data_IF_480414041741
#
_entry.id   IF_480414041741
#
_cell.length_a   1.000
_cell.length_b   1.000
_cell.length_c   1.000
_cell.angle_alpha   90.00
_cell.angle_beta   90.00
_cell.angle_gamma   90.00
#
_symmetry.space_group_name_H-M   'P 1'
#
loop_
_entity.id
_entity.type
_entity.pdbx_description
1 polymer ?
#
# COMPACT_ATOMS: atom_id res chain seq x y z
N UNK A 1 6.75 17.13 -17.45
CA UNK A 1 6.23 16.71 -17.56
C UNK A 1 5.19 16.34 -16.74
N UNK A 2 4.09 16.82 -16.06
CA UNK A 2 3.22 16.72 -14.95
C UNK A 2 2.34 15.27 -15.19
N UNK A 3 2.18 14.98 -13.96
CA UNK A 3 1.22 13.89 -13.86
C UNK A 3 0.14 14.42 -13.07
N UNK A 4 -1.69 13.58 -13.48
CA UNK A 4 -2.19 13.54 -12.25
C UNK A 4 -2.24 12.99 -11.71
N UNK A 5 -2.61 13.32 -10.24
CA UNK A 5 -2.81 12.10 -9.41
C UNK A 5 -3.00 10.71 -9.78
N UNK A 6 -4.28 10.56 -10.22
CA UNK A 6 -4.59 9.55 -10.42
C UNK A 6 -3.26 8.40 -11.23
N UNK A 7 -2.97 9.54 -12.28
CA UNK A 7 -2.10 8.58 -13.37
C UNK A 7 -0.62 8.11 -12.78
N UNK A 8 -0.33 9.39 -11.97
CA UNK A 8 1.10 8.85 -10.96
C UNK A 8 0.70 8.03 -10.09
N UNK A 9 -0.37 7.82 -9.99
CA UNK A 9 -0.76 6.40 -8.66
C UNK A 9 -0.65 4.96 -9.41
N UNK A 10 -1.34 5.30 -10.72
CA UNK A 10 -1.23 3.86 -11.44
C UNK A 10 0.07 3.73 -12.06
N UNK A 11 1.26 4.50 -12.18
CA UNK A 11 2.58 4.18 -12.82
C UNK A 11 3.46 3.44 -11.03
N UNK A 12 3.03 4.17 -10.30
CA UNK A 12 3.43 3.73 -8.65
C UNK A 12 2.98 2.16 -8.51
N UNK A 13 1.91 1.89 -8.73
CA UNK A 13 1.27 0.59 -8.50
C UNK A 13 1.99 -0.46 -9.35
N UNK A 14 1.95 0.09 -10.65
CA UNK A 14 3.27 -0.76 -11.56
C UNK A 14 4.44 -0.73 -11.59
N UNK A 15 5.26 -0.32 -11.31
CA UNK A 15 6.54 -0.70 -10.95
C UNK A 15 6.81 -0.70 -9.77
N UNK A 16 5.98 -0.56 -8.26
CA UNK A 16 6.35 -1.04 -6.97
C UNK A 16 5.61 -2.69 -7.12
N UNK A 17 4.87 -2.91 -8.24
CA UNK A 17 4.59 -4.33 -8.29
C UNK A 17 5.90 -5.49 -9.21
N UNK A 18 6.41 -4.50 -9.62
CA UNK A 18 7.80 -5.30 -10.45
C UNK A 18 8.86 -5.14 -9.08
N UNK A 19 8.88 -4.10 -9.06
CA UNK A 19 10.03 -4.21 -8.44
C UNK A 19 9.76 -5.30 -6.90
N UNK A 20 8.84 -5.40 -6.85
CA UNK A 20 8.49 -6.62 -5.57
C UNK A 20 8.79 -7.67 -5.87
N UNK A 21 8.29 -7.71 -7.27
CA UNK A 21 8.35 -9.21 -7.71
C UNK A 21 10.12 -9.49 -8.26
N UNK A 22 10.54 -8.66 -8.93
CA UNK A 22 11.64 -9.17 -9.58
C UNK A 22 13.10 -8.63 -8.59
N UNK A 23 13.35 -7.61 -7.57
CA UNK A 23 14.18 -7.34 -7.59
C UNK A 23 14.48 -6.99 -5.89
N UNK A 24 13.03 -7.10 -5.02
CA UNK A 24 12.93 -7.10 -3.77
C UNK A 24 13.08 -8.45 -2.92
N UNK A 25 14.39 -9.33 -2.86
CA UNK A 25 14.41 -10.40 -2.40
C UNK A 25 14.64 -10.77 -0.86
N UNK A 26 14.45 -10.06 0.12
CA UNK A 26 13.94 -10.35 1.44
C UNK A 26 13.24 -10.90 1.82
N UNK A 27 13.85 -11.95 2.68
CA UNK A 27 12.83 -13.17 2.91
C UNK A 27 11.97 -12.58 4.01
N UNK A 28 11.80 -11.98 4.44
CA UNK A 28 10.30 -11.18 5.29
C UNK A 28 9.95 -10.35 4.55
N UNK A 29 9.58 -10.41 3.26
CA UNK A 29 8.79 -9.69 2.23
C UNK A 29 8.42 -11.28 1.65
N UNK A 30 7.41 -11.78 2.03
CA UNK A 30 6.26 -12.68 1.61
C UNK A 30 5.63 -12.69 0.64
N UNK A 31 4.33 -13.48 0.86
CA UNK A 31 3.52 -13.33 -0.71
C UNK A 31 2.78 -12.26 -0.31
N UNK A 32 3.18 -10.84 -1.44
CA UNK A 32 2.26 -9.59 -1.11
C UNK A 32 1.82 -8.86 -2.46
N UNK A 33 0.94 -8.26 -2.49
CA UNK A 33 0.30 -7.70 -3.66
C UNK A 33 0.04 -6.59 -3.17
N UNK A 34 0.61 -5.29 -4.19
CA UNK A 34 0.08 -3.66 -4.18
C UNK A 34 -1.14 -3.95 -4.42
N UNK A 35 -2.28 -3.19 -3.87
CA UNK A 35 -3.85 -3.81 -4.30
C UNK A 35 -4.34 -1.86 -5.09
N UNK A 36 -3.52 -1.07 -4.33
CA UNK A 36 -3.76 0.46 -4.74
C UNK A 36 -2.90 0.95 -4.34
N UNK A 37 -3.07 2.65 -5.03
CA UNK A 37 -1.72 3.29 -4.44
C UNK A 37 -3.01 4.92 -4.57
N UNK A 38 -2.63 5.86 -3.65
CA UNK A 38 -3.16 6.93 -3.33
C UNK A 38 -2.49 7.63 -3.68
N UNK A 39 -2.32 9.40 -4.46
CA UNK A 39 -1.17 10.10 -4.66
C UNK A 39 -2.05 11.45 -4.18
N UNK A 40 -1.36 12.39 -3.04
CA UNK A 40 -1.85 12.99 -2.62
C UNK A 40 -2.29 14.37 -4.51
N UNK A 41 -2.97 15.51 -3.98
CA UNK A 41 -3.22 16.61 -4.78
C UNK A 41 -1.60 17.28 -5.25
N UNK A 42 -1.06 17.50 -4.90
CA UNK A 42 0.40 17.81 -4.54
C UNK A 42 1.02 16.94 -5.41
N UNK A 43 1.14 16.17 -5.60
CA UNK A 43 2.21 15.03 -5.81
C UNK A 43 3.36 14.53 -4.82
N UNK A 44 2.99 15.40 -3.49
CA UNK A 44 4.11 14.82 -2.63
C UNK A 44 3.99 13.71 -1.65
N UNK A 45 3.30 13.07 -1.68
CA UNK A 45 2.78 12.19 -0.91
C UNK A 45 2.04 10.79 -1.61
N UNK A 46 2.49 9.84 -1.12
CA UNK A 46 1.84 8.49 -1.73
C UNK A 46 1.48 7.46 -0.78
N UNK A 47 0.39 6.76 -0.79
CA UNK A 47 0.24 5.81 0.21
C UNK A 47 0.03 4.55 -0.87
N UNK A 48 0.61 3.66 -0.32
CA UNK A 48 1.00 2.16 -1.16
C UNK A 48 0.75 1.45 -0.30
N UNK A 49 -0.53 0.43 -0.86
CA UNK A 49 -1.68 -0.01 0.00
C UNK A 49 -1.26 -2.05 -0.84
N UNK A 50 -0.88 -2.64 0.50
CA UNK A 50 -0.36 -4.26 -0.35
C UNK A 50 -1.13 -5.43 0.89
N UNK A 51 -1.67 -6.04 0.15
CA UNK A 51 -2.12 -6.90 0.45
C UNK A 51 -0.83 -8.24 0.90
N UNK A 52 -1.16 -8.98 2.18
CA UNK A 52 0.05 -9.21 2.46
C UNK A 52 -1.06 -10.39 2.82
N UNK A 53 -0.39 -12.05 2.38
CA UNK A 53 -0.87 -13.52 2.92
C UNK A 53 -0.12 -13.38 4.23
N UNK A 54 -1.25 -13.86 5.22
CA UNK A 54 -0.23 -15.20 6.35
C UNK A 54 -0.93 -14.59 7.77
N UNK A 55 -0.39 -14.63 8.69
CA UNK A 55 -1.03 -14.50 10.09
C UNK A 55 -0.79 -12.68 10.13
N UNK A 56 -1.48 -12.37 11.49
CA UNK A 56 -1.13 -10.79 11.50
C UNK A 56 0.01 -10.27 11.87
N UNK A 57 1.06 -11.51 12.78
CA UNK A 57 2.52 -11.06 12.63
C UNK A 57 3.64 -11.18 11.51
N UNK A 58 2.45 -11.78 10.59
CA UNK A 58 3.83 -11.65 9.33
C UNK A 58 3.24 -10.47 8.21
N UNK A 59 1.70 -9.91 8.40
CA UNK A 59 1.46 -9.03 7.78
C UNK A 59 2.32 -7.56 8.28
N UNK A 60 2.05 -7.39 9.94
CA UNK A 60 3.35 -6.40 10.40
C UNK A 60 4.52 -6.78 9.71
N UNK A 61 5.55 -8.07 10.02
CA UNK A 61 6.48 -7.87 9.46
C UNK A 61 7.06 -7.64 8.28
N UNK A 62 6.41 -8.17 6.81
CA UNK A 62 6.19 -7.69 6.05
C UNK A 62 6.00 -6.17 5.51
N UNK A 63 4.84 -5.39 6.12
CA UNK A 63 4.71 -4.13 6.41
C UNK A 63 6.53 -3.33 6.98
N UNK A 64 6.82 -4.03 7.53
CA UNK A 64 7.93 -3.43 8.36
C UNK A 64 9.11 -3.37 7.26
N UNK A 65 9.35 -4.49 6.70
CA UNK A 65 10.49 -4.85 6.16
C UNK A 65 10.13 -3.53 4.69
N UNK A 66 8.59 -3.67 3.73
CA UNK A 66 8.43 -2.55 3.06
C UNK A 66 9.33 -1.13 3.40
N UNK A 67 8.85 -1.41 5.19
CA UNK A 67 9.07 0.31 5.14
C UNK A 67 10.28 0.67 5.13
N UNK A 68 11.43 -0.30 5.78
CA UNK A 68 12.77 -0.42 5.61
C UNK A 68 13.11 -0.27 4.65
N UNK A 69 12.61 -0.76 3.21
CA UNK A 69 13.25 -0.78 2.10
C UNK A 69 12.85 0.37 1.41
N UNK A 70 11.96 1.46 1.73
CA UNK A 70 11.17 2.40 1.60
C UNK A 70 12.34 3.52 0.36
N UNK A 71 13.10 3.90 1.02
CA UNK A 71 14.40 4.91 0.49
C UNK A 71 14.63 4.23 -1.00
N UNK A 72 14.74 2.71 -0.78
CA UNK A 72 15.16 1.91 -2.04
C UNK A 72 14.32 2.35 -3.28
N UNK A 73 13.13 1.76 -2.60
CA UNK A 73 11.77 1.96 -3.49
C UNK A 73 11.71 3.45 -4.05
N UNK A 74 11.93 4.04 -3.22
CA UNK A 74 11.56 5.55 -3.71
C UNK A 74 12.81 5.79 -4.73
N UNK A 75 13.67 5.72 -4.55
CA UNK A 75 15.29 5.61 -5.65
C UNK A 75 14.73 5.34 -6.53
N UNK A 76 14.20 4.23 -7.10
CA UNK A 76 14.01 3.32 -8.23
C UNK A 76 12.58 4.06 -9.00
N UNK A 77 11.57 4.24 -8.02
CA UNK A 77 10.39 4.81 -8.87
C UNK A 77 11.33 5.77 -9.42
N UNK A 78 11.81 6.92 -8.85
CA UNK A 78 12.22 8.15 -9.39
C UNK A 78 13.05 8.24 -10.86
N UNK A 79 13.57 6.88 -10.65
CA UNK A 79 14.41 6.47 -12.46
C UNK A 79 13.38 5.86 -13.05
N UNK A 80 12.29 5.14 -12.61
CA UNK A 80 11.70 4.19 -13.81
C UNK A 80 11.08 5.34 -14.06
N UNK A 81 10.40 5.96 -13.42
CA UNK A 81 8.89 6.83 -13.67
C UNK A 81 9.80 8.38 -14.02
N UNK A 82 11.05 8.58 -14.05
CA UNK A 82 11.66 9.60 -14.38
C UNK A 82 10.86 10.99 -14.17
N UNK A 83 10.72 10.67 -12.57
CA UNK A 83 9.90 12.09 -11.58
C UNK A 83 11.30 12.87 -11.35
N UNK A 84 10.54 14.25 -11.62
CA UNK A 84 11.53 15.62 -11.27
C UNK A 84 11.63 15.54 -9.69
N UNK A 85 10.47 15.32 -8.98
CA UNK A 85 10.32 15.24 -7.67
C UNK A 85 9.67 13.86 -7.29
N UNK A 86 10.12 12.60 -6.70
CA UNK A 86 9.02 11.37 -6.05
C UNK A 86 8.88 11.87 -4.84
N UNK A 87 7.36 11.56 -4.98
CA UNK A 87 6.50 11.22 -3.46
C UNK A 87 6.99 10.74 -2.60
N UNK A 88 7.26 11.18 -1.13
CA UNK A 88 7.32 10.26 0.32
C UNK A 88 6.20 9.51 -0.02
N UNK A 89 6.52 8.23 0.40
CA UNK A 89 5.92 7.03 -0.41
C UNK A 89 5.93 6.33 1.76
N UNK A 90 4.17 5.71 1.39
CA UNK A 90 4.16 4.99 3.12
C UNK A 90 3.31 3.54 2.45
N UNK A 91 4.06 2.21 3.38
CA UNK A 91 3.42 1.24 2.75
C UNK A 91 2.55 1.10 3.68
N UNK A 92 1.00 0.19 3.41
CA UNK A 92 -0.50 0.65 4.11
C UNK A 92 -0.68 -0.54 3.92
N UNK A 93 -0.94 -1.31 5.13
CA UNK A 93 -1.67 -3.38 4.89
C UNK A 93 -3.37 -2.73 4.74
N UNK A 94 -3.60 -3.41 3.15
CA UNK A 94 -4.36 -3.30 2.94
C UNK A 94 -5.55 -4.25 3.04
N UNK A 95 -6.41 -4.77 4.12
CA UNK A 95 -7.63 -5.50 4.59
C UNK A 95 -8.35 -5.66 4.32
N UNK A 96 -8.75 -5.35 2.59
CA UNK A 96 -9.75 -5.43 1.51
C UNK A 96 -10.53 -6.73 2.24
N UNK A 97 -10.29 -7.67 2.28
CA UNK A 97 -10.85 -8.58 2.29
C UNK A 97 -10.92 -8.93 3.59
N UNK A 98 -10.20 -8.99 4.64
CA UNK A 98 -10.25 -8.79 6.28
C UNK A 98 -11.87 -8.02 6.02
N UNK A 99 -11.51 -6.48 5.44
CA UNK A 99 -12.50 -5.47 5.73
C UNK A 99 -13.81 -6.20 5.57
N UNK A 100 -13.86 -7.02 4.65
CA UNK A 100 -15.35 -7.17 4.05
C UNK A 100 -15.73 -8.21 5.31
N UNK A 101 -15.16 -8.89 5.86
CA UNK A 101 -15.31 -9.95 6.81
C UNK A 101 -15.97 -8.68 8.10
N UNK A 102 -14.69 -7.79 8.14
CA UNK A 102 -14.80 -7.12 9.75
C UNK A 102 -16.07 -6.06 8.85
N UNK A 103 -16.72 -5.93 8.02
CA UNK A 103 -17.44 -4.91 7.89
C UNK A 103 -19.02 -5.57 7.98
N UNK A 104 -19.04 -7.09 7.49
CA UNK A 104 -19.89 -7.41 7.80
C UNK A 104 -20.34 -7.51 9.17
N UNK A 105 -19.29 -7.74 10.16
CA UNK A 105 -19.25 -8.11 11.48
C UNK A 105 -19.69 -6.46 11.92
N UNK A 106 -18.95 -5.51 11.84
CA UNK A 106 -19.77 -3.98 12.24
C UNK A 106 -21.12 -3.50 11.67
N UNK A 107 -21.33 -4.21 10.75
CA UNK A 107 -22.88 -4.05 10.42
C UNK A 107 -24.30 -5.16 11.64
N UNK A 108 -23.01 -6.07 11.99
CA UNK A 108 -24.18 -6.80 12.63
C UNK A 108 -23.87 -6.32 14.21
N UNK A 109 -22.89 -5.87 14.34
CA UNK A 109 -22.83 -5.29 16.08
C UNK A 109 -23.37 -3.97 15.49
N UNK A 110 -23.78 -3.06 14.72
CA UNK A 110 -24.28 -1.49 14.54
C UNK A 110 -25.65 -2.31 15.10
N UNK A 111 -26.33 -3.54 13.94
CA UNK A 111 -27.69 -3.70 14.72
C UNK A 111 -27.90 -4.01 16.07
N UNK A 112 -27.41 -4.63 16.67
CA UNK A 112 -26.95 -5.29 18.11
C UNK A 112 -26.72 -3.69 18.98
N UNK A 113 -25.96 -2.96 18.66
CA UNK A 113 -25.62 -1.96 19.62
C UNK A 113 -26.56 -0.24 18.68
N UNK A 114 -26.78 -0.45 18.07
CA UNK A 114 -27.88 0.81 17.70
C UNK A 114 -27.08 1.90 17.31
N UNK A 115 -26.00 1.63 17.47
CA UNK A 115 -25.02 2.54 16.94
C UNK A 115 -24.17 2.83 15.91
N UNK A 116 -23.05 3.66 15.15
CA UNK A 116 -22.39 3.15 14.17
C UNK A 116 -21.06 3.52 14.98
N UNK A 117 -20.00 2.65 14.69
CA UNK A 117 -19.05 2.78 15.35
C UNK A 117 -18.12 3.91 14.16
N UNK A 118 -17.24 4.57 14.80
CA UNK A 118 -16.57 6.13 13.47
C UNK A 118 -15.38 4.65 13.43
N UNK A 119 -15.30 4.33 13.44
CA UNK A 119 -14.30 3.24 12.58
C UNK A 119 -13.86 3.39 11.82
#
# INVERSE_FOLDING_TARGET
>A
MSFRPERLAEAIKKEVSELLRDELKDPRIGFVSITAVEVSKDLRYANIYASVLGEPTDQKATIKALTGAQGFIRSELGRRIRLRYTPEITFKLDQSIDRGSKLIKLMEDVRVKGGISDE
#
